data_IF_293218115493
#
_entry.id   IF_293218115493
#
_cell.length_a   1.000
_cell.length_b   1.000
_cell.length_c   1.000
_cell.angle_alpha   90.00
_cell.angle_beta   90.00
_cell.angle_gamma   90.00
#
_symmetry.space_group_name_H-M   'P 1'
#
loop_
_entity.id
_entity.type
_entity.pdbx_description
1 polymer ?
#
# COMPACT_ATOMS: atom_id res chain seq x y z
N UNK A 1 9.59 -96.28 7.17
CA UNK A 1 11.05 -95.04 6.91
C UNK A 1 9.44 -94.10 6.97
N UNK A 2 9.47 -92.97 8.00
CA UNK A 2 8.61 -91.94 8.21
C UNK A 2 9.44 -91.12 7.50
N UNK A 3 8.76 -90.48 6.79
CA UNK A 3 8.95 -88.47 6.16
C UNK A 3 8.64 -87.61 6.43
N UNK A 4 9.45 -87.01 7.24
CA UNK A 4 9.42 -85.77 7.92
C UNK A 4 8.97 -84.76 6.91
N UNK A 5 7.97 -84.15 6.92
CA UNK A 5 8.09 -82.93 5.85
C UNK A 5 8.31 -81.67 6.75
N UNK A 6 9.23 -80.73 6.81
CA UNK A 6 9.02 -79.54 7.60
C UNK A 6 8.80 -78.20 6.65
N UNK A 7 7.17 -77.68 7.20
CA UNK A 7 7.03 -76.86 6.60
C UNK A 7 7.66 -75.15 7.19
N UNK A 8 7.73 -74.61 5.49
CA UNK A 8 8.76 -73.39 6.12
C UNK A 8 7.57 -71.85 6.30
N UNK A 9 7.42 -71.42 7.44
CA UNK A 9 6.67 -70.65 7.42
C UNK A 9 7.48 -69.58 7.72
N UNK A 10 6.85 -68.24 5.92
CA UNK A 10 7.80 -67.27 6.05
C UNK A 10 7.38 -66.00 6.77
N UNK A 11 8.03 -65.58 7.55
CA UNK A 11 7.54 -64.60 8.40
C UNK A 11 7.91 -63.04 8.07
N UNK A 12 6.27 -62.58 7.57
CA UNK A 12 6.46 -61.38 6.73
C UNK A 12 6.37 -59.99 8.02
N UNK A 13 7.42 -59.41 7.93
CA UNK A 13 7.72 -58.56 9.23
C UNK A 13 7.33 -57.36 8.39
N UNK A 14 5.68 -56.59 8.67
CA UNK A 14 5.25 -55.26 8.36
C UNK A 14 5.83 -54.32 9.27
N UNK A 15 6.96 -53.73 8.06
CA UNK A 15 7.27 -52.31 8.76
C UNK A 15 5.72 -51.29 8.96
N UNK A 16 4.92 -51.11 9.59
CA UNK A 16 4.47 -49.82 10.35
C UNK A 16 5.44 -49.02 10.41
N UNK A 17 5.34 -48.52 8.89
CA UNK A 17 5.86 -46.58 9.36
C UNK A 17 5.11 -45.93 10.25
N UNK A 18 4.93 -45.44 10.93
CA UNK A 18 4.36 -44.32 11.60
C UNK A 18 5.20 -43.04 11.05
N UNK A 19 4.54 -42.58 9.44
CA UNK A 19 4.48 -41.17 9.16
C UNK A 19 3.78 -40.68 10.74
N UNK A 20 4.85 -39.99 11.46
CA UNK A 20 4.81 -38.51 12.49
C UNK A 20 3.85 -37.67 11.44
N UNK A 21 2.99 -37.59 11.54
CA UNK A 21 2.77 -36.75 11.02
C UNK A 21 2.40 -35.37 11.93
N UNK A 22 3.17 -34.71 12.28
CA UNK A 22 3.60 -33.86 12.93
C UNK A 22 2.49 -32.44 12.73
N UNK A 23 1.58 -32.30 13.45
CA UNK A 23 0.03 -31.00 13.39
C UNK A 23 1.58 -29.96 12.87
N UNK A 24 1.75 -29.20 11.60
CA UNK A 24 1.94 -28.12 11.51
C UNK A 24 1.44 -27.22 11.92
N UNK A 25 1.04 -26.74 12.98
CA UNK A 25 0.36 -25.67 13.89
C UNK A 25 0.31 -24.86 12.41
N UNK A 26 -0.88 -24.51 11.93
CA UNK A 26 -1.28 -23.69 11.03
C UNK A 26 -0.46 -22.00 11.52
N UNK A 27 0.63 -21.90 10.66
CA UNK A 27 0.64 -20.34 11.27
C UNK A 27 0.07 -19.21 10.48
N UNK A 28 -0.55 -18.19 10.83
CA UNK A 28 -1.17 -17.21 10.31
C UNK A 28 -0.67 -15.60 10.60
N UNK A 29 -0.50 -15.18 9.29
CA UNK A 29 0.79 -13.91 9.37
C UNK A 29 -0.25 -12.72 9.01
N UNK A 30 -0.56 -12.33 10.34
CA UNK A 30 -1.38 -10.65 9.87
C UNK A 30 -0.74 -9.68 8.98
N UNK A 31 -1.24 -9.44 8.25
CA UNK A 31 -0.60 -8.13 7.42
C UNK A 31 -1.89 -6.61 7.46
N UNK A 32 -1.05 -5.37 8.25
CA UNK A 32 -1.62 -4.35 7.64
C UNK A 32 -1.00 -3.70 6.55
N UNK A 33 -2.12 -3.40 5.58
CA UNK A 33 -0.98 -2.68 4.20
C UNK A 33 -1.81 -1.51 3.88
N UNK A 34 -1.17 -0.54 3.25
CA UNK A 34 -1.89 0.34 2.71
C UNK A 34 -2.61 -0.65 1.28
N UNK A 35 -3.63 0.86 1.08
CA UNK A 35 -4.67 -0.04 -0.54
C UNK A 35 -3.82 0.21 -1.84
N UNK A 36 -2.62 0.87 -1.86
CA UNK A 36 -2.23 0.56 -3.19
C UNK A 36 -1.12 -0.44 -3.29
N UNK A 37 -1.10 -1.35 -2.27
CA UNK A 37 -0.15 -2.51 -2.06
C UNK A 37 -1.32 -3.66 -2.38
N UNK A 38 -2.08 -3.71 -2.56
CA UNK A 38 -3.34 -4.67 -2.38
C UNK A 38 -3.10 -5.75 -3.25
N UNK A 39 -2.71 -5.06 -4.94
CA UNK A 39 -2.30 -6.28 -5.70
C UNK A 39 -1.17 -7.02 -5.42
N UNK A 40 0.27 -6.29 -5.31
CA UNK A 40 1.30 -6.37 -5.51
C UNK A 40 1.38 -7.45 -3.93
N UNK A 41 1.17 -7.45 -2.66
CA UNK A 41 0.73 -8.43 -1.91
C UNK A 41 -0.24 -9.23 -2.11
N UNK A 42 -1.37 -9.38 -2.39
CA UNK A 42 -2.05 -10.73 -3.01
C UNK A 42 -1.24 -11.39 -3.83
N UNK A 43 -0.14 -11.18 -4.53
CA UNK A 43 0.40 -12.29 -5.67
C UNK A 43 1.82 -12.47 -4.95
N UNK A 44 2.42 -12.20 -4.08
CA UNK A 44 3.20 -11.68 -3.12
C UNK A 44 2.64 -12.94 -1.65
N UNK A 45 1.13 -13.00 -1.36
CA UNK A 45 0.64 -14.16 -0.59
C UNK A 45 0.59 -15.09 -1.43
N UNK A 46 0.12 -15.45 -2.47
CA UNK A 46 -0.05 -16.70 -3.11
C UNK A 46 0.96 -17.46 -3.76
N UNK A 47 1.91 -16.81 -3.95
CA UNK A 47 3.19 -17.40 -3.92
C UNK A 47 3.95 -17.97 -2.52
N UNK A 48 3.57 -17.00 -1.92
CA UNK A 48 4.89 -17.65 -0.96
C UNK A 48 3.54 -18.48 0.20
N UNK A 49 2.66 -18.26 0.26
CA UNK A 49 1.86 -19.60 0.41
C UNK A 49 1.85 -21.02 -0.11
N UNK A 50 1.78 -21.15 -1.38
CA UNK A 50 2.33 -22.22 -2.40
C UNK A 50 3.78 -22.74 -1.61
N UNK A 51 4.96 -21.80 -1.60
CA UNK A 51 5.57 -22.57 -1.25
C UNK A 51 5.71 -22.94 0.01
N UNK A 52 4.89 -22.61 1.24
CA UNK A 52 5.36 -22.64 2.81
C UNK A 52 3.68 -23.32 3.27
N UNK A 53 3.57 -24.50 2.85
CA UNK A 53 2.29 -25.36 3.55
C UNK A 53 2.13 -25.01 5.00
N UNK A 54 1.26 -25.00 5.14
CA UNK A 54 0.85 -24.83 6.94
C UNK A 54 1.03 -23.02 7.13
N UNK A 55 1.48 -22.39 6.71
CA UNK A 55 1.00 -20.58 6.45
C UNK A 55 -0.22 -20.20 5.55
N UNK A 56 -0.25 -19.02 6.34
CA UNK A 56 -1.52 -18.51 6.09
C UNK A 56 -1.31 -17.12 6.26
N UNK A 57 -1.85 -15.92 4.85
CA UNK A 57 -1.32 -14.87 5.44
C UNK A 57 -2.41 -14.15 5.02
N UNK A 58 -3.22 -13.28 5.98
CA UNK A 58 -4.30 -12.41 6.20
C UNK A 58 -4.03 -10.96 5.58
N UNK A 59 -3.95 -10.30 4.72
CA UNK A 59 -4.12 -9.28 4.23
C UNK A 59 -5.42 -8.47 4.73
N UNK A 60 -4.95 -7.18 5.67
CA UNK A 60 -6.03 -6.19 6.07
C UNK A 60 -5.57 -4.78 4.76
N UNK A 61 -6.18 -4.33 3.94
CA UNK A 61 -6.05 -3.67 3.56
C UNK A 61 -7.11 -2.07 4.19
N UNK A 62 -6.28 -0.77 4.47
CA UNK A 62 -6.92 0.33 4.67
C UNK A 62 -5.96 1.71 4.30
N UNK A 63 -6.53 2.86 4.43
CA UNK A 63 -5.47 4.12 4.17
C UNK A 63 -4.29 4.09 5.23
N UNK A 64 -2.92 3.72 5.04
CA UNK A 64 -1.98 3.71 6.05
C UNK A 64 -1.82 4.12 7.61
N UNK A 65 -2.81 5.10 7.81
CA UNK A 65 -2.74 6.28 9.02
C UNK A 65 -3.91 5.45 9.99
N UNK A 66 -5.24 4.86 8.98
CA UNK A 66 -6.26 3.83 9.85
C UNK A 66 -5.24 2.27 9.85
N UNK A 67 -4.49 2.13 9.34
CA UNK A 67 -3.64 0.81 9.43
C UNK A 67 -3.07 0.79 10.57
N UNK A 68 -1.46 1.75 11.48
CA UNK A 68 -1.17 2.57 12.04
C UNK A 68 -2.04 2.90 13.48
N UNK A 69 -3.38 3.21 13.19
CA UNK A 69 -4.23 3.52 14.78
C UNK A 69 -4.77 2.19 14.83
N UNK A 70 -5.36 1.03 13.84
CA UNK A 70 -5.91 -0.13 14.61
C UNK A 70 -4.72 -0.85 15.33
N UNK A 71 -3.43 -0.51 15.46
CA UNK A 71 -2.21 -0.94 16.18
C UNK A 71 -2.29 -0.08 17.41
N UNK A 72 -2.44 1.52 17.38
CA UNK A 72 -2.08 2.61 18.29
C UNK A 72 -3.35 2.10 19.15
N UNK A 73 -4.67 2.83 18.80
CA UNK A 73 -6.05 3.18 19.41
C UNK A 73 -6.52 1.52 19.71
N UNK A 74 -6.62 0.81 18.81
CA UNK A 74 -7.72 -0.28 18.99
C UNK A 74 -6.63 -1.19 19.43
N UNK A 75 -4.90 -1.74 19.89
CA UNK A 75 -4.17 -2.59 20.24
C UNK A 75 -4.47 -4.48 19.31
N UNK A 76 -4.89 -3.95 17.54
CA UNK A 76 -4.78 -5.01 17.13
C UNK A 76 -3.61 -6.12 16.80
N UNK A 77 -3.66 -6.92 16.81
CA UNK A 77 -2.45 -7.85 16.44
C UNK A 77 -2.01 -7.57 14.95
N UNK A 78 -0.95 -7.29 15.07
CA UNK A 78 -0.40 -6.98 13.57
C UNK A 78 0.97 -7.60 13.44
N UNK A 79 1.68 -8.48 12.44
CA UNK A 79 2.50 -9.34 12.65
C UNK A 79 3.48 -8.41 11.37
N UNK A 80 2.65 -7.90 10.78
CA UNK A 80 3.64 -6.76 9.67
C UNK A 80 2.49 -5.38 9.57
N UNK A 81 2.96 -4.41 8.93
CA UNK A 81 2.61 -3.34 8.81
C UNK A 81 3.30 -2.57 7.81
N UNK A 82 2.69 -2.41 6.48
CA UNK A 82 3.21 -1.97 5.58
C UNK A 82 2.61 -0.47 4.90
N UNK A 83 3.35 0.22 4.69
CA UNK A 83 2.56 1.57 4.51
C UNK A 83 3.21 2.09 3.29
N UNK A 84 2.20 3.32 2.73
CA UNK A 84 2.53 3.95 1.49
C UNK A 84 3.29 4.93 2.00
N UNK A 85 3.87 5.21 3.02
CA UNK A 85 4.61 6.28 3.16
C UNK A 85 5.36 6.14 5.24
N UNK A 86 6.80 6.20 4.90
CA UNK A 86 7.59 5.95 5.84
C UNK A 86 6.90 6.82 7.25
N UNK A 87 7.00 7.55 6.70
CA UNK A 87 6.16 9.11 7.87
C UNK A 87 5.28 8.04 8.83
N UNK A 88 4.43 7.45 8.16
CA UNK A 88 3.36 6.96 8.76
C UNK A 88 3.90 5.88 10.52
N UNK A 89 4.77 4.96 9.99
CA UNK A 89 5.45 4.44 11.15
C UNK A 89 6.43 5.28 11.86
N UNK A 90 6.98 5.97 11.37
CA UNK A 90 8.21 6.92 12.10
C UNK A 90 6.70 7.70 13.32
N UNK A 91 5.93 8.09 12.58
CA UNK A 91 5.70 9.22 13.57
C UNK A 91 4.59 8.54 14.31
N UNK A 92 3.69 7.14 14.01
CA UNK A 92 2.82 7.27 15.00
C UNK A 92 3.06 5.86 15.49
N UNK A 93 4.15 5.07 14.80
CA UNK A 93 4.71 3.96 15.82
C UNK A 93 5.76 3.86 16.35
N UNK A 94 6.31 4.66 16.27
CA UNK A 94 7.67 4.68 16.88
C UNK A 94 7.91 5.65 18.09
N UNK A 95 8.24 5.37 18.73
CA UNK A 95 9.06 4.46 19.54
C UNK A 95 8.45 3.17 20.55
N UNK A 96 7.28 3.28 20.43
CA UNK A 96 5.92 2.74 21.15
C UNK A 96 5.41 1.28 21.16
N UNK A 97 5.41 1.03 19.51
CA UNK A 97 4.95 0.46 19.08
C UNK A 97 5.60 -0.24 17.97
N UNK A 98 7.21 0.07 17.07
CA UNK A 98 7.68 -0.13 16.59
C UNK A 98 8.89 0.36 16.86
N UNK A 99 10.47 0.10 16.44
CA UNK A 99 11.71 0.94 16.72
C UNK A 99 13.02 0.55 15.15
N UNK A 100 11.96 0.46 14.25
CA UNK A 100 12.60 0.72 13.23
C UNK A 100 12.07 0.48 11.57
N UNK A 101 11.92 0.87 10.44
CA UNK A 101 11.38 0.55 9.16
C UNK A 101 11.82 0.34 8.16
N UNK A 102 11.35 -0.45 7.38
CA UNK A 102 12.47 -0.53 6.01
C UNK A 102 11.72 0.03 5.17
N UNK A 103 12.02 0.53 3.87
CA UNK A 103 11.82 1.75 2.79
C UNK A 103 11.89 0.23 1.78
N UNK A 104 10.98 -0.03 0.71
CA UNK A 104 10.68 -0.89 -0.13
C UNK A 104 10.55 -0.83 -1.41
N UNK A 105 9.68 0.30 -2.24
CA UNK A 105 9.32 0.82 -3.02
C UNK A 105 8.92 2.52 -3.02
N UNK A 106 9.11 3.38 -4.34
CA UNK A 106 8.39 4.26 -4.95
C UNK A 106 7.25 4.71 -5.31
N UNK A 107 6.76 5.73 -5.41
CA UNK A 107 5.83 5.85 -6.34
C UNK A 107 5.53 7.77 -7.13
N UNK A 108 4.63 7.67 -8.00
CA UNK A 108 4.34 9.32 -7.98
C UNK A 108 2.94 9.24 -7.92
N UNK A 109 2.45 10.91 -7.91
CA UNK A 109 1.18 11.30 -7.77
C UNK A 109 0.56 11.55 -9.18
N UNK A 110 -0.23 10.89 -9.80
CA UNK A 110 -0.97 11.38 -10.71
C UNK A 110 -2.41 11.38 -10.96
N UNK A 111 -3.06 11.86 -11.90
CA UNK A 111 -4.55 12.27 -12.36
C UNK A 111 -4.70 11.06 -13.26
N UNK A 112 -5.60 10.21 -12.40
CA UNK A 112 -6.21 9.02 -13.34
C UNK A 112 -7.21 9.08 -13.20
N UNK A 113 -8.13 8.62 -14.73
CA UNK A 113 -9.13 8.28 -15.16
C UNK A 113 -9.75 7.29 -16.03
N UNK A 114 -11.00 7.35 -16.01
CA UNK A 114 -11.55 6.26 -16.76
C UNK A 114 -11.47 6.67 -18.71
N UNK A 115 -12.30 5.78 -19.15
CA UNK A 115 -12.68 6.15 -20.85
C UNK A 115 -13.83 6.80 -21.10
N UNK A 116 -14.74 7.23 -20.28
CA UNK A 116 -15.97 8.23 -20.03
C UNK A 116 -15.63 9.35 -19.60
N UNK A 117 -14.36 9.75 -19.01
CA UNK A 117 -14.41 10.87 -18.43
C UNK A 117 -14.64 12.51 -19.13
N UNK A 118 -14.96 13.26 -18.57
CA UNK A 118 -15.58 14.30 -19.37
C UNK A 118 -13.85 15.30 -19.62
N UNK A 119 -13.70 15.53 -21.21
CA UNK A 119 -12.90 16.06 -21.61
C UNK A 119 -11.20 15.04 -21.47
N UNK A 120 -11.59 14.12 -21.46
CA UNK A 120 -10.28 13.19 -21.56
C UNK A 120 -9.44 12.73 -22.93
N UNK A 121 -9.84 13.78 -23.35
CA UNK A 121 -8.91 14.22 -24.83
C UNK A 121 -8.38 15.62 -25.12
N UNK A 122 -8.40 16.51 -24.26
CA UNK A 122 -8.20 17.55 -23.67
C UNK A 122 -7.08 17.72 -22.89
N UNK A 123 -7.72 16.99 -21.46
CA UNK A 123 -7.00 16.59 -20.60
C UNK A 123 -5.48 16.60 -20.49
N UNK A 124 -4.40 17.40 -20.13
CA UNK A 124 -2.91 17.51 -20.53
C UNK A 124 -2.01 17.47 -19.52
N UNK A 125 -0.53 17.83 -18.96
CA UNK A 125 0.31 18.36 -17.67
C UNK A 125 0.11 19.39 -17.64
N UNK A 126 -0.56 20.12 -18.45
CA UNK A 126 -0.60 21.48 -18.35
C UNK A 126 -1.82 22.39 -18.20
N UNK A 127 -3.07 21.56 -17.89
CA UNK A 127 -4.07 22.07 -18.26
C UNK A 127 -5.23 21.28 -17.02
N UNK A 128 -4.68 20.15 -16.85
CA UNK A 128 -5.31 19.36 -15.61
C UNK A 128 -5.91 20.18 -15.00
N UNK A 129 -5.62 21.23 -14.01
CA UNK A 129 -6.29 22.07 -12.64
C UNK A 129 -7.81 22.71 -13.80
N UNK A 130 -7.22 23.33 -14.75
CA UNK A 130 -8.29 23.92 -15.62
C UNK A 130 -9.67 22.82 -15.92
N UNK A 131 -8.83 21.77 -15.98
CA UNK A 131 -10.08 20.81 -16.44
C UNK A 131 -11.17 20.29 -15.21
N UNK A 132 -10.09 20.21 -14.16
CA UNK A 132 -10.26 19.75 -12.71
C UNK A 132 -11.68 20.66 -12.19
N UNK A 133 -11.55 21.80 -12.47
CA UNK A 133 -12.59 22.79 -11.83
C UNK A 133 -13.55 23.40 -12.58
N UNK A 134 -13.55 23.11 -13.56
CA UNK A 134 -15.31 23.07 -14.63
C UNK A 134 -16.42 22.66 -13.73
N UNK A 135 -17.36 23.09 -13.83
CA UNK A 135 -18.27 23.14 -13.02
C UNK A 135 -18.91 21.32 -12.86
N UNK A 136 -19.11 20.90 -14.14
CA UNK A 136 -19.55 19.96 -14.41
C UNK A 136 -18.63 18.67 -14.50
N UNK A 137 -17.23 18.69 -14.12
CA UNK A 137 -16.25 17.67 -13.96
C UNK A 137 -16.56 17.45 -12.71
N UNK A 138 -16.52 16.13 -12.35
CA UNK A 138 -16.46 15.56 -10.77
C UNK A 138 -14.74 14.79 -10.26
N UNK A 139 -14.71 15.13 -9.55
CA UNK A 139 -12.83 14.59 -9.27
C UNK A 139 -13.16 13.98 -7.95
N UNK A 140 -12.33 13.11 -7.48
CA UNK A 140 -12.38 12.38 -6.32
C UNK A 140 -10.70 12.39 -5.83
N UNK A 141 -10.66 12.34 -4.32
CA UNK A 141 -9.33 11.97 -3.74
C UNK A 141 -9.19 11.12 -2.50
N UNK A 142 -8.54 10.47 -1.85
CA UNK A 142 -8.73 9.71 -0.51
C UNK A 142 -8.35 10.86 0.66
N UNK A 143 -8.96 10.69 1.95
CA UNK A 143 -8.84 11.79 3.06
C UNK A 143 -7.43 11.36 3.81
N UNK A 144 -6.86 13.02 3.91
CA UNK A 144 -5.50 13.20 4.42
C UNK A 144 -5.50 12.26 5.66
N UNK A 145 -6.19 12.37 6.25
CA UNK A 145 -6.80 11.76 8.20
C UNK A 145 -6.74 10.52 8.11
N UNK A 146 -6.54 9.88 7.08
CA UNK A 146 -6.96 8.61 7.02
C UNK A 146 -5.99 7.63 6.23
N UNK A 147 -5.35 8.13 4.67
CA UNK A 147 -4.56 7.99 3.75
C UNK A 147 -3.19 9.07 3.35
N UNK A 148 -2.18 7.89 3.24
CA UNK A 148 -0.78 9.25 2.62
C UNK A 148 -1.57 9.85 1.11
N UNK A 149 -2.05 8.88 0.01
CA UNK A 149 -2.84 9.73 -0.82
C UNK A 149 -3.19 10.86 -0.60
N UNK A 150 -4.24 10.45 0.33
CA UNK A 150 -5.17 12.00 0.80
C UNK A 150 -4.33 13.30 0.84
N UNK A 151 -3.35 13.21 1.88
CA UNK A 151 -2.37 14.61 2.07
C UNK A 151 -1.17 14.83 0.84
N UNK A 152 -1.01 13.39 0.63
CA UNK A 152 -0.23 13.94 -0.66
C UNK A 152 -0.77 14.18 -1.78
N UNK A 153 -2.10 14.60 -2.42
CA UNK A 153 -2.83 14.88 -3.12
C UNK A 153 -2.94 16.07 -2.52
N UNK A 154 -2.81 16.66 -1.67
CA UNK A 154 -3.00 18.06 -1.23
C UNK A 154 -1.75 19.08 -1.27
N UNK A 155 -0.65 17.85 -1.01
CA UNK A 155 0.47 18.64 -1.40
C UNK A 155 0.88 18.80 -2.58
N UNK A 156 0.64 18.04 -3.68
CA UNK A 156 0.47 17.92 -4.97
C UNK A 156 0.18 19.56 -5.52
N UNK A 157 -1.43 19.22 -4.86
CA UNK A 157 -2.38 20.98 -5.24
C UNK A 157 -1.17 21.87 -4.58
N UNK A 158 -1.10 22.22 -3.63
CA UNK A 158 -0.09 23.12 -2.83
C UNK A 158 1.42 23.23 -4.28
N UNK A 159 2.10 22.35 -4.16
CA UNK A 159 3.13 22.70 -5.08
C UNK A 159 2.75 23.18 -6.86
N UNK A 160 1.51 22.71 -7.09
CA UNK A 160 0.78 23.33 -8.47
C UNK A 160 0.43 24.40 -8.24
N UNK A 161 -0.38 25.04 -6.48
CA UNK A 161 -0.06 26.63 -7.02
C UNK A 161 1.11 27.62 -7.28
N UNK A 162 2.39 27.03 -6.28
CA UNK A 162 3.39 27.89 -6.53
C UNK A 162 4.17 27.37 -7.97
N UNK A 163 3.96 26.40 -8.42
CA UNK A 163 4.31 25.94 -9.97
C UNK A 163 3.95 26.44 -10.91
N UNK A 164 2.27 26.35 -11.04
CA UNK A 164 2.33 27.46 -11.95
C UNK A 164 1.84 28.92 -11.88
N UNK A 165 1.96 29.22 -10.43
CA UNK A 165 1.51 30.72 -10.18
C UNK A 165 0.48 30.91 -9.99
N UNK A 166 -0.75 29.83 -9.49
CA UNK A 166 -2.18 29.98 -9.06
C UNK A 166 -2.40 30.40 -8.23
N UNK A 167 -2.55 32.04 -7.69
CA UNK A 167 -3.25 32.17 -6.38
C UNK A 167 -4.39 31.01 -6.05
N UNK A 168 -4.76 30.68 -4.58
CA UNK A 168 -6.06 30.15 -4.32
C UNK A 168 -6.25 28.73 -5.43
N UNK A 169 -5.41 28.29 -5.88
CA UNK A 169 -5.30 26.63 -6.59
C UNK A 169 -6.02 26.02 -5.30
N UNK A 170 -5.10 25.63 -4.52
CA UNK A 170 -5.07 24.55 -3.26
C UNK A 170 -6.69 24.85 -2.65
N UNK A 171 -7.17 26.10 -2.31
CA UNK A 171 -8.26 26.62 -2.04
C UNK A 171 -9.50 25.84 -2.56
N UNK A 172 -9.61 26.34 -3.68
CA UNK A 172 -10.76 25.47 -4.92
C UNK A 172 -10.57 24.39 -5.10
N UNK A 173 -9.73 23.73 -5.24
CA UNK A 173 -9.57 22.29 -5.55
C UNK A 173 -10.38 21.48 -3.92
N UNK A 174 -9.69 21.67 -2.89
CA UNK A 174 -9.57 21.21 -1.72
C UNK A 174 -11.33 21.50 -1.29
N UNK A 175 -12.18 22.51 -1.72
CA UNK A 175 -13.33 22.87 -1.23
C UNK A 175 -14.33 22.44 -2.26
N UNK A 176 -14.22 21.52 -3.58
CA UNK A 176 -14.51 21.33 -4.32
C UNK A 176 -14.63 19.44 -4.44
N UNK A 177 -15.96 18.69 -4.60
CA UNK A 177 -16.30 17.35 -4.81
C UNK A 177 -15.74 16.59 -3.33
N UNK A 178 -16.03 17.59 -2.21
CA UNK A 178 -16.05 17.30 -0.91
C UNK A 178 -16.63 15.51 -1.22
N UNK A 179 -17.34 15.44 -1.05
CA UNK A 179 -18.53 14.31 -1.52
C UNK A 179 -17.85 13.04 -1.87
N UNK A 180 -17.03 13.31 -2.44
CA UNK A 180 -15.96 12.31 -3.34
C UNK A 180 -15.04 12.28 -2.83
N UNK A 181 -14.89 12.82 -1.02
CA UNK A 181 -13.58 11.80 -0.13
C UNK A 181 -13.76 10.27 -0.06
N UNK A 182 -12.85 9.73 -0.33
CA UNK A 182 -12.73 8.04 0.39
C UNK A 182 -11.54 7.86 1.26
N UNK A 183 -11.83 7.17 2.21
CA UNK A 183 -10.57 6.72 3.36
C UNK A 183 -9.45 6.17 3.30
N UNK A 184 -9.55 5.41 1.61
CA UNK A 184 -8.48 5.29 1.08
C UNK A 184 -8.52 5.20 -0.76
N UNK A 185 -7.14 5.47 -0.92
CA UNK A 185 -7.48 5.91 -2.64
C UNK A 185 -7.69 4.87 -3.66
N UNK A 186 -7.66 3.61 -3.12
CA UNK A 186 -8.58 2.53 -3.86
C UNK A 186 -10.26 2.30 -4.10
N UNK A 187 -10.06 2.71 -3.32
CA UNK A 187 -12.43 2.95 -2.84
C UNK A 187 -12.53 3.95 -4.57
N UNK A 188 -11.06 4.82 -4.47
CA UNK A 188 -11.71 5.52 -5.84
C UNK A 188 -12.20 5.36 -7.58
N UNK A 189 -11.66 3.82 -7.19
CA UNK A 189 -11.73 2.77 -8.58
C UNK A 189 -12.99 2.66 -8.93
N UNK A 190 -13.57 2.60 -8.01
CA UNK A 190 -15.13 1.82 -8.45
C UNK A 190 -15.78 2.77 -8.53
N UNK A 191 -15.76 4.05 -8.00
CA UNK A 191 -16.05 5.37 -8.32
C UNK A 191 -15.61 5.65 -9.88
N UNK A 192 -14.52 5.86 -10.74
CA UNK A 192 -14.13 5.69 -11.72
C UNK A 192 -14.83 4.91 -12.56
N UNK A 193 -14.85 3.31 -12.40
CA UNK A 193 -15.50 2.01 -13.05
C UNK A 193 -16.75 2.57 -13.25
N UNK A 194 -17.85 3.09 -12.14
CA UNK A 194 -18.87 3.40 -12.47
C UNK A 194 -19.43 4.76 -13.11
N UNK A 195 -18.28 5.16 -13.25
CA UNK A 195 -18.49 7.05 -14.05
C UNK A 195 -19.13 7.69 -12.91
N UNK A 196 -19.10 7.35 -11.90
CA UNK A 196 -19.58 8.97 -10.67
C UNK A 196 -18.79 9.57 -10.35
N UNK A 197 -17.31 9.70 -10.89
CA UNK A 197 -16.75 10.49 -11.08
C UNK A 197 -15.93 10.30 -12.32
N UNK A 198 -15.36 11.63 -12.53
CA UNK A 198 -14.20 11.93 -14.14
C UNK A 198 -12.86 11.00 -13.79
N UNK A 199 -12.43 12.04 -12.29
CA UNK A 199 -11.14 12.05 -12.74
C UNK A 199 -10.95 11.69 -11.02
N UNK A 200 -9.48 11.29 -10.64
CA UNK A 200 -9.09 10.95 -8.90
C UNK A 200 -7.84 11.27 -9.34
N UNK A 201 -7.12 11.92 -7.85
CA UNK A 201 -5.89 12.01 -7.92
C UNK A 201 -5.55 10.81 -6.98
N UNK A 202 -4.36 9.92 -7.85
CA UNK A 202 -3.97 8.69 -7.41
C UNK A 202 -2.58 8.17 -7.60
N UNK A 203 -2.48 7.06 -7.34
CA UNK A 203 -0.74 6.46 -7.24
C UNK A 203 -0.90 6.02 -8.68
N UNK A 204 0.28 6.14 -9.49
CA UNK A 204 0.60 5.80 -10.68
C UNK A 204 0.48 4.38 -10.89
N UNK A 205 0.85 3.52 -10.01
CA UNK A 205 0.76 2.08 -9.57
C UNK A 205 -0.81 1.81 -9.49
N UNK A 206 -1.36 2.16 -9.05
CA UNK A 206 -2.79 1.88 -8.79
C UNK A 206 -3.83 2.19 -10.22
N UNK A 207 -3.32 3.22 -10.84
CA UNK A 207 -3.73 3.66 -12.21
C UNK A 207 -3.09 2.27 -13.08
N UNK A 208 -2.17 2.27 -13.02
CA UNK A 208 -1.49 0.74 -13.62
C UNK A 208 -2.12 -0.60 -13.45
N UNK A 209 -2.59 -0.95 -12.01
CA UNK A 209 -2.84 -1.98 -12.06
C UNK A 209 -4.49 -1.80 -11.99
N UNK A 210 -5.39 -1.32 -12.34
CA UNK A 210 -6.40 -1.23 -12.61
C UNK A 210 -6.85 -0.89 -14.04
N UNK A 211 -5.67 -0.69 -15.32
CA UNK A 211 -5.74 -0.19 -16.46
C UNK A 211 -6.07 1.13 -16.86
N UNK A 212 -6.59 2.02 -15.76
CA UNK A 212 -6.89 3.01 -16.10
C UNK A 212 -6.44 4.44 -16.75
N UNK A 213 -6.36 5.52 -17.33
CA UNK A 213 -5.77 5.95 -17.74
C UNK A 213 -5.65 7.27 -16.87
N UNK A 214 -4.11 8.13 -17.34
CA UNK A 214 -3.57 9.27 -16.35
C UNK A 214 -2.81 9.80 -16.75
N UNK A 215 -2.77 10.91 -16.34
CA UNK A 215 -2.32 12.48 -16.78
C UNK A 215 -0.52 12.37 -15.92
N UNK A 216 0.92 12.02 -16.30
CA UNK A 216 1.43 12.33 -15.58
C UNK A 216 2.13 13.89 -15.31
N UNK A 217 1.92 14.01 -14.07
CA UNK A 217 2.15 15.84 -13.28
C UNK A 217 3.71 15.35 -13.45
N UNK A 218 4.25 17.04 -13.85
CA UNK A 218 5.68 17.50 -13.77
C UNK A 218 6.27 16.87 -12.27
N UNK A 219 7.74 16.44 -12.55
CA UNK A 219 8.06 15.71 -11.63
C UNK A 219 8.62 17.14 -10.19
N UNK A 220 8.36 18.65 -10.40
CA UNK A 220 8.27 19.38 -9.34
C UNK A 220 6.98 19.34 -8.62
N UNK A 221 6.30 18.51 -8.82
CA UNK A 221 4.36 18.54 -7.82
C UNK A 221 4.05 16.87 -7.63
N UNK A 222 4.49 16.04 -8.41
CA UNK A 222 4.28 14.60 -8.66
C UNK A 222 4.68 14.19 -7.28
N UNK A 223 5.95 14.69 -6.47
CA UNK A 223 6.52 13.63 -5.24
C UNK A 223 7.22 12.63 -5.73
N UNK A 224 7.94 12.38 -6.73
CA UNK A 224 8.63 11.42 -7.38
C UNK A 224 10.10 11.29 -7.32
N UNK A 225 10.79 12.66 -7.44
CA UNK A 225 12.36 12.99 -7.59
C UNK A 225 12.69 12.88 -5.98
N UNK A 226 13.22 12.12 -5.82
CA UNK A 226 14.11 12.48 -4.26
C UNK A 226 14.81 14.21 -4.51
N UNK A 227 15.68 14.04 -5.63
CA UNK A 227 16.76 15.07 -5.71
C UNK A 227 16.02 16.86 -5.54
N UNK A 228 14.45 16.61 -5.58
CA UNK A 228 13.66 17.95 -5.61
C UNK A 228 12.85 17.80 -3.68
N UNK A 229 13.80 17.02 -2.75
CA UNK A 229 13.32 17.05 -1.50
C UNK A 229 13.37 18.81 -1.10
N UNK A 230 14.26 19.54 -1.31
CA UNK A 230 13.67 21.02 -0.66
C UNK A 230 12.35 21.90 -0.79
N UNK A 231 11.99 21.56 -2.45
CA UNK A 231 11.28 22.23 -3.37
C UNK A 231 9.73 21.22 -2.75
N UNK A 232 9.42 20.18 -2.50
CA UNK A 232 8.70 19.37 -2.10
C UNK A 232 8.19 19.76 -0.46
N UNK A 233 8.97 19.87 0.42
CA UNK A 233 9.33 20.41 1.65
C UNK A 233 8.80 22.28 2.12
N UNK A 234 8.57 23.15 0.72
CA UNK A 234 7.60 24.22 0.86
C UNK A 234 6.25 23.86 1.16
N UNK A 235 5.80 22.79 0.62
CA UNK A 235 4.64 22.49 0.85
C UNK A 235 4.51 21.55 2.03
N UNK A 236 3.46 21.83 3.30
CA UNK A 236 3.28 21.22 4.08
C UNK A 236 1.62 21.63 4.31
N UNK A 237 1.32 20.71 5.52
CA UNK A 237 -0.12 20.25 5.89
C UNK A 237 -0.82 19.86 7.66
N UNK A 238 -1.41 20.08 8.48
CA UNK A 238 -1.60 19.30 9.59
C UNK A 238 -2.60 18.00 9.07
N UNK A 239 -2.60 17.34 9.80
CA UNK A 239 -3.50 15.80 9.60
C UNK A 239 -3.45 15.62 10.76
N UNK A 240 -4.29 14.75 11.24
CA UNK A 240 -4.80 13.81 12.56
C UNK A 240 -3.63 13.05 13.06
N UNK A 241 -3.63 12.94 14.48
CA UNK A 241 -2.28 12.24 14.78
C UNK A 241 -2.96 11.10 15.41
N UNK A 242 -2.37 10.36 16.49
CA UNK A 242 -2.92 9.44 16.91
C UNK A 242 -3.81 9.29 17.87
N UNK A 243 -3.79 10.46 18.75
CA UNK A 243 -5.37 11.33 19.35
C UNK A 243 -6.44 11.72 18.49
N UNK A 244 -7.23 12.05 18.71
CA UNK A 244 -8.46 12.95 17.78
C UNK A 244 -8.19 14.34 18.23
N UNK A 245 -7.69 14.86 19.23
CA UNK A 245 -7.21 16.29 19.22
C UNK A 245 -5.89 16.53 18.79
N UNK A 246 -5.19 15.13 18.52
CA UNK A 246 -3.76 15.37 18.22
C UNK A 246 -3.57 15.76 16.66
N UNK A 247 -2.83 16.64 16.15
CA UNK A 247 -2.32 16.78 14.89
C UNK A 247 -1.05 16.81 14.59
N UNK A 248 -0.47 16.47 13.13
CA UNK A 248 0.97 15.89 13.26
C UNK A 248 1.01 16.14 12.03
N UNK A 249 2.83 17.47 11.52
CA UNK A 249 2.39 18.00 10.70
C UNK A 249 3.05 17.24 9.50
N UNK A 250 2.69 17.08 8.29
CA UNK A 250 2.82 16.59 6.96
C UNK A 250 3.78 17.84 6.24
N UNK A 251 5.07 17.21 5.66
CA UNK A 251 5.75 17.88 4.92
C UNK A 251 6.14 17.39 3.60
N UNK A 252 6.16 17.99 2.38
CA UNK A 252 6.06 16.86 1.08
C UNK A 252 7.37 16.46 1.19
N UNK A 253 7.59 15.20 0.50
CA UNK A 253 8.73 14.45 0.10
C UNK A 253 8.61 13.47 -0.77
N UNK A 254 9.34 12.55 -1.52
CA UNK A 254 9.38 11.58 -2.22
C UNK A 254 8.60 10.48 -1.83
N UNK A 255 7.88 9.80 -2.79
CA UNK A 255 7.17 8.95 -2.14
C UNK A 255 7.61 7.68 -1.64
N UNK A 256 8.13 7.41 -0.59
CA UNK A 256 8.29 5.75 -0.27
C UNK A 256 7.61 5.08 0.56
N UNK A 257 7.18 3.95 0.17
CA UNK A 257 6.89 2.89 0.84
C UNK A 257 7.32 2.45 2.14
N UNK A 258 7.27 1.84 2.97
CA UNK A 258 7.81 1.23 4.45
C UNK A 258 7.18 0.25 4.92
N UNK A 259 7.91 -0.64 5.62
CA UNK A 259 7.09 -1.91 6.20
C UNK A 259 8.06 -2.02 7.34
N UNK A 260 7.16 -2.48 8.75
CA UNK A 260 7.89 -2.77 10.08
C UNK A 260 7.31 -3.94 10.40
N UNK A 261 7.52 -4.50 11.52
CA UNK A 261 7.25 -5.92 12.34
C UNK A 261 6.61 -4.81 13.84
N UNK A 262 5.37 -4.85 14.28
CA UNK A 262 5.01 -3.84 15.21
C UNK A 262 5.58 -5.59 16.56
N UNK A 263 5.49 -4.27 17.67
CA UNK A 263 5.85 -5.11 18.84
C UNK A 263 5.04 -6.35 19.38
N UNK A 264 4.02 -6.30 18.65
CA UNK A 264 2.92 -6.74 19.35
C UNK A 264 2.86 -8.13 18.14
N UNK A 265 3.35 -8.11 17.60
CA UNK A 265 3.63 -9.21 16.53
C UNK A 265 3.26 -10.71 17.20
N UNK A 266 2.69 -11.30 16.97
CA UNK A 266 2.29 -13.03 17.41
C UNK A 266 3.10 -14.19 16.77
N UNK A 267 3.23 -14.00 15.18
CA UNK A 267 4.13 -14.43 14.51
C UNK A 267 5.26 -13.95 14.13
N UNK A 268 6.11 -13.36 14.98
CA UNK A 268 7.43 -12.30 14.50
C UNK A 268 8.25 -13.48 13.49
N UNK A 269 8.42 -14.46 13.82
CA UNK A 269 9.62 -14.96 12.94
C UNK A 269 9.27 -15.34 12.05
N UNK A 270 7.99 -15.66 11.26
CA UNK A 270 7.39 -16.26 10.22
C UNK A 270 7.30 -14.62 9.65
N UNK A 271 6.81 -14.16 10.41
CA UNK A 271 6.99 -12.26 9.61
C UNK A 271 7.89 -11.68 9.27
N UNK A 272 9.36 -12.33 9.54
CA UNK A 272 10.72 -12.12 9.50
C UNK A 272 10.76 -12.63 8.07
N UNK A 273 10.65 -14.05 8.02
CA UNK A 273 10.22 -15.05 6.96
C UNK A 273 9.87 -14.53 5.45
N UNK A 274 8.51 -14.00 5.52
CA UNK A 274 7.72 -13.25 4.85
C UNK A 274 7.97 -12.00 4.02
N UNK A 275 8.49 -11.06 4.97
CA UNK A 275 9.19 -9.87 5.32
C UNK A 275 10.51 -9.98 3.87
N UNK A 276 11.66 -10.87 4.61
CA UNK A 276 12.76 -11.52 3.50
C UNK A 276 12.47 -11.93 1.79
N UNK A 277 10.92 -12.51 1.96
CA UNK A 277 10.52 -12.49 0.61
C UNK A 277 10.18 -11.69 -0.34
N UNK A 278 9.23 -10.99 0.58
CA UNK A 278 9.21 -9.69 0.24
C UNK A 278 10.29 -8.54 -0.75
N UNK A 279 11.40 -8.57 0.10
CA UNK A 279 12.58 -8.02 -0.12
C UNK A 279 13.42 -8.70 -0.73
N UNK A 280 13.12 -9.82 -1.44
CA UNK A 280 13.72 -10.62 -2.41
C UNK A 280 13.71 -9.87 -3.95
N UNK A 281 14.94 -10.45 -4.94
CA UNK A 281 14.59 -10.02 -6.32
C UNK A 281 13.41 -10.62 -6.76
N UNK A 282 12.80 -11.18 -6.54
CA UNK A 282 11.67 -12.04 -6.84
C UNK A 282 10.35 -10.75 -6.38
N UNK A 283 10.58 -10.86 -5.04
CA UNK A 283 9.56 -9.84 -4.75
C UNK A 283 9.67 -8.62 -4.76
N UNK A 284 10.97 -7.90 -4.83
CA UNK A 284 11.28 -6.87 -5.47
C UNK A 284 10.29 -6.31 -7.07
N UNK A 285 10.69 -7.79 -7.82
CA UNK A 285 10.18 -7.64 -9.03
C UNK A 285 8.53 -7.61 -9.37
N UNK A 286 7.77 -8.10 -8.50
CA UNK A 286 6.18 -7.97 -8.42
C UNK A 286 5.59 -6.40 -7.86
N UNK A 287 6.36 -5.58 -7.66
CA UNK A 287 6.40 -4.37 -7.12
C UNK A 287 6.69 -3.72 -8.50
N UNK A 288 8.06 -3.99 -9.29
CA UNK A 288 7.84 -3.27 -10.49
C UNK A 288 6.69 -3.73 -11.51
N UNK A 289 6.63 -4.86 -11.40
CA UNK A 289 5.53 -5.10 -12.43
C UNK A 289 3.95 -4.40 -12.43
N UNK A 290 4.03 -4.08 -11.03
CA UNK A 290 2.60 -3.37 -10.40
C UNK A 290 2.95 -1.75 -10.65
N UNK A 291 4.00 -1.46 -10.85
CA UNK A 291 4.31 0.23 -11.67
C UNK A 291 4.62 0.99 -10.29
N UNK A 292 5.28 0.32 -9.05
CA UNK A 292 5.96 0.55 -8.21
C UNK A 292 7.70 0.72 -8.14
N UNK A 293 8.38 1.32 -8.52
CA UNK A 293 9.79 1.00 -8.39
C UNK A 293 10.38 0.61 -6.86
N UNK A 294 10.94 -0.47 -6.88
CA UNK A 294 11.61 -1.29 -6.21
C UNK A 294 12.90 -0.53 -5.09
N UNK A 295 13.06 0.14 -3.68
CA UNK A 295 14.18 0.43 -3.57
C UNK A 295 14.78 -0.93 -2.88
N UNK A 296 15.76 -1.06 -3.60
CA UNK A 296 16.57 -2.43 -3.24
C UNK A 296 17.63 -2.21 -2.17
N UNK A 297 17.02 -2.36 -0.89
CA UNK A 297 18.36 -2.48 0.71
C UNK A 297 19.34 -3.44 -0.17
N UNK A 298 20.68 -2.24 0.12
CA UNK A 298 21.97 -2.87 -0.83
C UNK A 298 22.62 -3.37 1.41
#
# INVERSE_FOLDING_TARGET
MRQFLFYFIPFSVLFSGCRNSGNVKSAEIIVFHAGSLSVPFRQLKDIYEQRNPGVKILLEPAGSLVCARKITELKKACDIMASADYFVINELLMPDYANWSIRFATNEIVIAYGEKAKYSTEINSANWMEILLRADVIYGRSDPDADPCGYRSVLTMMLAESHYKLPDLTGKMTSKNRDYIRPKEVDLVALIESNAIDYMFQYKSVAIQHNLKYIELPEEINLSDPSKADLYKTASLDIRGNKPDETIRVSGEYINYSMTIPFNAVNRERAVDFMCFILSEEGSGIFKTNGQDPIIPF
#
